data_IF_332476279665
#
_entry.id   IF_332476279665
#
_cell.length_a   1.000
_cell.length_b   1.000
_cell.length_c   1.000
_cell.angle_alpha   90.00
_cell.angle_beta   90.00
_cell.angle_gamma   90.00
#
_symmetry.space_group_name_H-M   'P 1'
#
loop_
_entity.id
_entity.type
_entity.pdbx_description
1 polymer ?
#
# COMPACT_ATOMS: atom_id res chain seq x y z
N UNK A 1 -1.99 -25.03 20.28
CA UNK A 1 -1.03 -25.20 18.69
C UNK A 1 -0.10 -26.03 18.71
N UNK A 2 0.69 -26.63 19.68
CA UNK A 2 1.86 -27.16 20.24
C UNK A 2 1.51 -28.56 19.06
N UNK A 3 0.46 -28.99 19.70
CA UNK A 3 0.54 -30.74 18.37
C UNK A 3 0.23 -30.56 16.97
N UNK A 4 0.33 -29.66 16.52
CA UNK A 4 0.01 -29.08 14.98
C UNK A 4 1.68 -28.45 14.49
N UNK A 5 2.62 -28.55 15.39
CA UNK A 5 3.69 -28.29 15.22
C UNK A 5 4.53 -29.60 14.52
N UNK A 6 4.53 -30.67 15.30
CA UNK A 6 4.87 -32.01 14.98
C UNK A 6 4.96 -32.34 13.19
N UNK A 7 3.82 -32.08 13.11
CA UNK A 7 3.14 -32.50 11.59
C UNK A 7 4.08 -31.96 10.49
N UNK A 8 4.54 -30.83 10.75
CA UNK A 8 5.47 -29.85 9.64
C UNK A 8 6.58 -30.06 10.05
N UNK A 9 7.35 -30.96 11.28
CA UNK A 9 8.60 -31.22 11.57
C UNK A 9 9.42 -32.37 10.60
N UNK A 10 8.77 -32.76 9.60
CA UNK A 10 9.07 -34.19 8.94
C UNK A 10 9.32 -33.44 7.42
N UNK A 11 8.75 -32.18 7.22
CA UNK A 11 9.45 -31.61 6.27
C UNK A 11 10.45 -30.36 6.02
N UNK A 12 11.29 -30.52 5.16
CA UNK A 12 11.98 -29.45 4.89
C UNK A 12 11.22 -27.88 5.23
N UNK A 13 11.93 -26.78 5.86
CA UNK A 13 11.23 -25.79 5.68
C UNK A 13 9.95 -25.35 6.42
N UNK A 14 9.57 -26.98 6.90
CA UNK A 14 8.12 -26.06 7.20
C UNK A 14 7.86 -25.62 8.83
N UNK A 15 9.07 -25.64 9.65
CA UNK A 15 9.30 -24.63 11.02
C UNK A 15 8.97 -23.34 10.39
N UNK A 16 10.03 -22.86 9.61
CA UNK A 16 9.99 -20.94 9.03
C UNK A 16 8.79 -21.03 8.52
N UNK A 17 7.95 -22.04 7.61
CA UNK A 17 6.84 -21.46 6.83
C UNK A 17 5.58 -21.43 8.31
N UNK A 18 5.76 -22.02 9.40
CA UNK A 18 5.11 -21.93 10.42
C UNK A 18 5.26 -20.81 11.03
N UNK A 19 6.28 -20.40 11.70
CA UNK A 19 6.80 -18.85 12.12
C UNK A 19 6.36 -17.83 11.12
N UNK A 20 6.70 -17.83 10.00
CA UNK A 20 6.15 -16.78 9.15
C UNK A 20 4.57 -16.71 9.25
N UNK A 21 4.21 -17.58 8.79
CA UNK A 21 2.31 -17.89 9.02
C UNK A 21 1.90 -17.30 10.21
N UNK A 22 2.81 -17.78 11.25
CA UNK A 22 2.35 -17.31 12.15
C UNK A 22 2.24 -15.61 12.18
N UNK A 23 2.82 -14.93 12.25
CA UNK A 23 3.84 -13.90 12.29
C UNK A 23 2.93 -12.79 10.95
N UNK A 24 2.91 -13.43 9.90
CA UNK A 24 2.05 -12.66 8.66
C UNK A 24 0.14 -12.38 9.24
N UNK A 25 0.06 -13.67 10.51
CA UNK A 25 -1.07 -13.38 10.73
C UNK A 25 -1.63 -12.34 11.72
N UNK A 26 -0.57 -12.55 12.73
CA UNK A 26 -0.98 -10.94 13.59
C UNK A 26 -0.55 -9.90 13.20
N UNK A 27 0.45 -9.69 11.77
CA UNK A 27 0.32 -8.12 11.63
C UNK A 27 -1.13 -8.06 11.09
N UNK A 28 -1.55 -8.88 10.20
CA UNK A 28 -3.20 -8.40 9.61
C UNK A 28 -3.73 -7.99 10.81
N UNK A 29 -4.13 -8.44 11.97
CA UNK A 29 -5.43 -8.89 12.63
C UNK A 29 -4.80 -7.94 14.24
N UNK A 30 -3.56 -7.84 14.71
CA UNK A 30 -3.46 -7.17 15.58
C UNK A 30 -3.07 -5.78 15.79
N UNK A 31 -1.39 -5.87 15.69
CA UNK A 31 -0.76 -4.67 15.97
C UNK A 31 0.73 -4.88 14.87
N UNK A 32 1.07 -4.15 14.31
CA UNK A 32 1.84 -3.84 13.28
C UNK A 32 3.25 -4.06 13.20
N UNK A 33 3.84 -3.49 14.93
CA UNK A 33 5.50 -3.64 15.55
C UNK A 33 5.68 -4.69 15.47
N UNK A 34 5.38 -5.57 16.75
CA UNK A 34 5.36 -6.62 16.98
C UNK A 34 5.74 -7.54 15.92
N UNK A 35 4.86 -8.14 15.15
CA UNK A 35 5.05 -8.74 13.97
C UNK A 35 6.24 -8.26 13.20
N UNK A 36 6.56 -7.32 12.86
CA UNK A 36 7.93 -6.31 11.80
C UNK A 36 8.48 -6.80 12.64
N UNK A 37 8.95 -6.70 13.91
CA UNK A 37 10.11 -7.09 14.66
C UNK A 37 10.50 -8.45 15.00
N UNK A 38 9.82 -9.11 14.78
CA UNK A 38 9.72 -10.67 15.00
C UNK A 38 10.00 -11.09 13.71
N UNK A 39 9.72 -10.96 12.40
CA UNK A 39 9.91 -10.98 11.01
C UNK A 39 11.52 -10.40 10.47
N UNK A 40 11.99 -9.62 11.24
CA UNK A 40 13.45 -8.88 11.04
C UNK A 40 14.38 -9.85 11.94
N UNK A 41 13.72 -10.61 13.05
CA UNK A 41 14.67 -11.63 13.67
C UNK A 41 14.77 -12.58 12.97
N UNK A 42 13.70 -13.51 12.68
CA UNK A 42 13.58 -14.53 11.82
C UNK A 42 14.10 -14.89 10.74
N UNK A 43 13.44 -13.76 9.40
CA UNK A 43 13.79 -13.78 8.66
C UNK A 43 14.62 -12.22 7.87
N UNK A 44 15.59 -11.79 8.63
CA UNK A 44 16.18 -10.61 7.95
C UNK A 44 16.22 -10.09 6.61
N UNK A 45 16.12 -9.18 5.62
CA UNK A 45 16.31 -9.10 4.82
C UNK A 45 17.67 -9.41 3.84
N UNK A 46 18.57 -9.36 4.26
CA UNK A 46 19.93 -9.45 4.28
C UNK A 46 20.23 -11.04 4.11
N UNK A 47 19.43 -11.84 4.78
CA UNK A 47 19.87 -13.38 5.03
C UNK A 47 18.55 -13.34 3.66
N UNK A 48 17.19 -13.38 3.70
CA UNK A 48 16.08 -13.88 2.41
C UNK A 48 16.87 -13.31 1.54
N UNK A 49 17.26 -12.64 0.50
CA UNK A 49 17.74 -12.28 -0.45
C UNK A 49 18.78 -13.27 -1.40
N UNK A 50 19.57 -14.29 -0.59
CA UNK A 50 20.33 -15.22 -0.58
C UNK A 50 19.69 -16.84 -0.44
N UNK A 51 18.58 -17.08 -0.06
CA UNK A 51 17.70 -18.01 0.06
C UNK A 51 17.45 -17.86 -1.55
N UNK A 52 17.65 -19.88 -1.97
CA UNK A 52 17.58 -20.49 -3.08
C UNK A 52 16.05 -21.23 -3.24
N UNK A 53 15.02 -20.69 -3.95
CA UNK A 53 13.81 -21.36 -4.09
C UNK A 53 13.75 -22.69 -4.85
N UNK A 54 14.09 -23.71 -3.46
CA UNK A 54 14.10 -25.30 -3.82
C UNK A 54 13.10 -26.01 -3.70
N UNK A 55 11.64 -24.98 -3.16
CA UNK A 55 10.69 -26.37 -2.52
C UNK A 55 9.89 -25.10 -2.92
N UNK A 56 8.08 -25.68 -2.21
CA UNK A 56 6.95 -24.71 -2.83
C UNK A 56 6.85 -23.85 -1.48
N UNK A 57 7.26 -24.62 -0.20
CA UNK A 57 7.26 -24.24 1.15
C UNK A 57 7.98 -22.37 1.20
N UNK A 58 9.18 -22.91 0.81
CA UNK A 58 9.84 -21.82 0.86
C UNK A 58 9.68 -20.67 -0.27
N UNK A 59 9.15 -20.79 -1.71
CA UNK A 59 8.78 -19.87 -1.88
C UNK A 59 7.27 -19.29 -1.45
N UNK A 60 6.45 -20.13 -0.53
CA UNK A 60 5.01 -19.70 0.27
C UNK A 60 5.91 -18.55 1.30
N UNK A 61 6.64 -18.89 2.05
CA UNK A 61 7.32 -17.91 2.94
C UNK A 61 8.13 -17.27 2.74
N UNK A 62 8.76 -16.94 1.61
CA UNK A 62 9.97 -15.74 1.35
C UNK A 62 8.53 -15.08 0.75
N UNK A 63 7.65 -15.21 -0.28
CA UNK A 63 6.30 -14.54 -0.62
C UNK A 63 5.93 -13.59 0.49
N UNK A 64 5.84 -14.13 1.84
CA UNK A 64 4.83 -13.68 2.88
C UNK A 64 5.57 -13.00 3.34
N UNK A 65 7.05 -12.94 3.51
CA UNK A 65 8.02 -12.36 4.18
C UNK A 65 8.47 -11.12 3.40
N UNK A 66 8.01 -11.21 1.93
CA UNK A 66 8.45 -9.95 1.36
C UNK A 66 7.35 -9.09 1.09
N UNK A 67 6.20 -9.85 1.14
CA UNK A 67 5.04 -8.41 1.13
C UNK A 67 4.67 -8.13 2.68
N UNK A 68 5.55 -8.72 3.74
CA UNK A 68 5.55 -7.80 5.33
C UNK A 68 6.43 -6.40 5.06
N UNK A 69 7.67 -6.80 4.39
CA UNK A 69 8.81 -6.05 4.16
C UNK A 69 8.09 -4.65 3.24
N UNK A 70 7.16 -5.00 2.00
CA UNK A 70 6.74 -4.17 0.94
C UNK A 70 5.87 -3.30 2.18
N UNK A 71 5.39 -3.30 2.62
CA UNK A 71 4.39 -2.33 3.86
C UNK A 71 4.99 -1.80 4.60
N UNK A 72 6.67 -1.75 4.69
CA UNK A 72 7.64 -0.92 5.84
C UNK A 72 8.03 -0.64 4.34
N UNK A 73 7.76 -0.13 3.19
CA UNK A 73 8.91 0.71 2.51
C UNK A 73 9.88 -0.49 1.61
N UNK A 74 10.24 -1.12 1.75
CA UNK A 74 11.37 -2.46 1.13
C UNK A 74 10.26 -2.90 -0.28
N UNK A 75 9.91 -2.08 -0.83
CA UNK A 75 9.44 -2.13 -1.87
C UNK A 75 10.12 -2.85 -3.08
N UNK A 76 11.02 -2.25 -3.14
CA UNK A 76 12.26 -2.56 -4.61
C UNK A 76 12.94 -3.91 -4.50
N UNK A 77 12.70 -3.98 -2.69
CA UNK A 77 13.21 -5.64 -2.58
C UNK A 77 12.67 -6.50 -3.25
N UNK A 78 11.34 -6.23 -2.60
CA UNK A 78 9.57 -7.20 -3.11
C UNK A 78 10.35 -7.42 -4.56
N UNK A 79 10.24 -6.10 -5.39
CA UNK A 79 9.87 -6.76 -6.75
C UNK A 79 11.02 -7.23 -7.15
N UNK A 80 12.05 -6.85 -6.88
CA UNK A 80 13.02 -7.74 -7.35
C UNK A 80 12.79 -9.08 -7.39
N UNK A 81 12.72 -9.35 -6.14
CA UNK A 81 12.25 -10.86 -5.90
C UNK A 81 10.85 -11.42 -6.77
N UNK A 82 9.87 -10.63 -7.23
CA UNK A 82 8.79 -10.54 -7.66
C UNK A 82 9.41 -10.89 -9.51
N UNK A 83 10.49 -10.24 -9.77
CA UNK A 83 10.98 -10.31 -11.15
C UNK A 83 12.02 -11.29 -11.33
N UNK A 84 12.75 -12.17 -9.98
CA UNK A 84 13.65 -13.08 -10.11
C UNK A 84 12.77 -14.60 -10.17
N UNK A 85 11.47 -14.51 -9.78
CA UNK A 85 10.98 -15.61 -9.99
C UNK A 85 9.59 -15.85 -10.75
N UNK A 86 9.55 -14.56 -11.58
CA UNK A 86 8.49 -14.11 -13.20
C UNK A 86 7.03 -14.87 -11.54
N UNK A 87 6.77 -13.76 -10.73
CA UNK A 87 5.42 -13.82 -10.18
C UNK A 87 4.77 -12.16 -10.36
N UNK A 88 3.62 -12.04 -10.26
CA UNK A 88 2.82 -10.69 -10.44
C UNK A 88 2.19 -10.26 -8.94
N UNK A 89 2.35 -8.79 -8.96
CA UNK A 89 1.79 -8.43 -7.62
C UNK A 89 1.65 -7.54 -8.30
N UNK A 90 0.86 -6.73 -8.61
CA UNK A 90 0.46 -5.62 -9.15
C UNK A 90 0.28 -4.34 -8.12
N UNK A 91 0.10 -4.29 -6.59
CA UNK A 91 0.25 -3.34 -5.44
C UNK A 91 1.18 -3.15 -5.34
N UNK A 92 2.74 -3.99 -5.54
CA UNK A 92 4.22 -3.49 -5.56
C UNK A 92 4.25 -2.78 -6.38
N UNK A 93 3.95 -2.91 -7.57
CA UNK A 93 3.97 -2.22 -8.71
C UNK A 93 3.58 -0.99 -8.87
N UNK A 94 2.53 -0.87 -8.28
CA UNK A 94 1.51 0.24 -7.96
C UNK A 94 2.27 1.16 -7.16
N UNK A 95 2.82 0.62 -6.08
CA UNK A 95 3.84 1.77 -4.84
C UNK A 95 4.90 1.89 -5.43
N UNK A 96 5.45 1.80 -6.19
CA UNK A 96 6.47 2.56 -7.11
C UNK A 96 6.04 3.31 -8.03
N UNK A 97 4.62 3.92 -8.27
CA UNK A 97 3.84 4.20 -9.23
C UNK A 97 4.08 3.80 -11.11
N UNK A 98 4.48 2.36 -10.91
CA UNK A 98 4.13 2.03 -12.43
C UNK A 98 2.35 2.09 -12.37
N UNK A 99 1.80 2.87 -13.11
CA UNK A 99 0.61 2.59 -13.75
C UNK A 99 -0.34 2.03 -15.01
N UNK A 100 1.21 1.52 -15.51
CA UNK A 100 0.73 0.91 -16.79
C UNK A 100 0.32 -0.91 -16.75
N UNK A 101 0.37 -0.82 -15.66
CA UNK A 101 -0.39 -3.02 -15.54
C UNK A 101 -1.86 -2.94 -16.02
N UNK A 102 -2.16 -3.72 -16.77
CA UNK A 102 -3.47 -4.07 -17.04
C UNK A 102 -4.39 -5.05 -15.92
N UNK A 103 -5.54 -4.59 -15.56
CA UNK A 103 -6.08 -4.99 -14.22
C UNK A 103 -7.85 -5.81 -14.77
N UNK A 104 -7.54 -7.03 -14.65
CA UNK A 104 -9.08 -7.37 -14.94
C UNK A 104 -10.19 -7.31 -14.01
N UNK A 105 -10.25 -6.55 -13.10
CA UNK A 105 -11.38 -6.77 -12.09
C UNK A 105 -11.32 -5.09 -11.72
N UNK A 106 -12.37 -4.56 -11.26
CA UNK A 106 -12.52 -3.45 -10.78
C UNK A 106 -12.18 -3.88 -9.32
N UNK A 107 -11.24 -2.78 -8.49
CA UNK A 107 -11.17 -3.19 -6.83
C UNK A 107 -10.55 -1.76 -6.71
N UNK A 108 -10.42 -1.39 -5.37
CA UNK A 108 -9.24 -0.13 -5.05
C UNK A 108 -8.88 0.34 -5.61
N UNK A 109 -7.47 -0.54 -6.15
CA UNK A 109 -6.09 -0.17 -6.70
C UNK A 109 -6.91 -0.08 -8.04
N UNK A 110 -7.40 -0.62 -8.90
CA UNK A 110 -7.95 0.12 -10.23
C UNK A 110 -8.54 1.62 -9.56
N UNK A 111 -9.60 2.22 -8.99
CA UNK A 111 -10.19 3.24 -8.99
C UNK A 111 -8.67 3.96 -8.45
N UNK A 112 -8.08 4.07 -7.62
CA UNK A 112 -6.55 4.54 -6.94
C UNK A 112 -5.99 4.76 -8.28
N UNK A 113 -5.66 3.65 -8.73
CA UNK A 113 -4.59 4.26 -10.04
C UNK A 113 -5.28 5.25 -11.00
N UNK A 114 -6.68 4.82 -11.29
CA UNK A 114 -7.62 6.00 -11.92
C UNK A 114 -7.60 7.53 -11.27
N UNK A 115 -7.48 7.43 -10.15
CA UNK A 115 -7.13 8.84 -9.52
C UNK A 115 -5.99 9.51 -9.60
N UNK A 116 -5.14 8.80 -9.73
CA UNK A 116 -3.53 9.25 -9.87
C UNK A 116 -3.33 9.40 -10.86
N UNK A 117 -3.78 8.94 -11.91
CA UNK A 117 -3.75 9.66 -13.44
C UNK A 117 -4.46 10.63 -13.93
N UNK A 118 -5.47 11.17 -12.82
CA UNK A 118 -6.57 12.06 -13.09
C UNK A 118 -7.57 11.82 -14.38
N UNK A 119 -8.12 10.49 -14.12
CA UNK A 119 -8.68 9.58 -14.95
C UNK A 119 -9.87 8.66 -14.22
N UNK A 120 -9.96 8.85 -13.07
CA UNK A 120 -11.31 8.54 -12.23
C UNK A 120 -12.85 8.45 -12.84
N UNK A 121 -13.50 8.00 -12.94
CA UNK A 121 -14.88 8.25 -12.97
C UNK A 121 -15.57 8.02 -12.06
N UNK A 122 -15.68 8.91 -11.17
CA UNK A 122 -16.85 9.41 -9.70
C UNK A 122 -17.63 8.51 -9.78
N UNK A 123 -18.79 8.67 -10.95
CA UNK A 123 -20.26 7.89 -10.81
C UNK A 123 -19.75 6.13 -10.77
N UNK A 124 -19.02 5.81 -11.57
CA UNK A 124 -19.08 4.37 -11.41
C UNK A 124 -17.94 4.11 -10.18
N UNK A 125 -16.80 4.67 -9.61
CA UNK A 125 -16.39 4.10 -8.59
C UNK A 125 -17.69 4.83 -7.20
N UNK A 126 -19.15 5.74 -7.27
CA UNK A 126 -19.89 5.30 -6.70
C UNK A 126 -21.08 3.95 -6.28
N UNK A 127 -20.59 3.60 -8.20
CA UNK A 127 -21.80 2.54 -7.91
C UNK A 127 -20.91 1.52 -7.49
N UNK A 128 -19.74 0.99 -7.73
CA UNK A 128 -18.60 0.15 -7.13
C UNK A 128 -18.94 0.04 -5.78
N UNK A 129 -18.93 1.16 -4.85
CA UNK A 129 -19.13 1.10 -3.40
C UNK A 129 -20.86 0.51 -3.04
N UNK A 130 -21.29 0.61 -3.75
CA UNK A 130 -22.57 0.50 -3.58
C UNK A 130 -22.67 -1.14 -3.68
N UNK A 131 -22.04 -1.49 -4.34
CA UNK A 131 -22.04 -3.21 -4.96
C UNK A 131 -21.46 -4.04 -4.26
N UNK A 132 -20.11 -3.45 -3.32
CA UNK A 132 -19.36 -4.35 -2.39
C UNK A 132 -20.16 -5.43 -1.38
N UNK A 133 -19.98 -6.39 -1.31
CA UNK A 133 -20.55 -7.30 -0.64
C UNK A 133 -20.35 -6.80 0.72
N UNK A 134 -21.74 -6.56 1.25
CA UNK A 134 -21.62 -5.99 2.96
C UNK A 134 -20.75 -6.64 3.80
N UNK A 135 -19.68 -7.92 3.53
CA UNK A 135 -18.78 -8.40 4.60
C UNK A 135 -17.28 -7.87 3.98
N UNK A 136 -17.30 -7.67 2.72
CA UNK A 136 -15.88 -6.98 2.50
C UNK A 136 -15.45 -5.61 2.70
N UNK A 137 -15.32 -5.30 4.24
CA UNK A 137 -15.50 -3.94 4.87
C UNK A 137 -14.61 -3.49 4.51
N UNK A 138 -12.66 -3.83 4.54
CA UNK A 138 -11.98 -3.53 3.86
C UNK A 138 -12.13 -2.38 2.16
N UNK A 139 -12.51 -3.23 2.16
CA UNK A 139 -12.91 -3.16 0.27
C UNK A 139 -13.72 -1.74 0.14
N UNK A 140 -15.05 -1.82 0.89
CA UNK A 140 -15.60 -0.52 0.77
C UNK A 140 -15.14 0.65 1.49
N UNK A 141 -14.06 0.23 2.76
CA UNK A 141 -13.59 1.24 3.60
C UNK A 141 -12.49 1.77 2.43
N UNK A 142 -11.81 1.16 2.16
CA UNK A 142 -10.95 1.90 1.51
C UNK A 142 -11.40 2.25 -0.32
N UNK A 143 -12.08 2.00 -0.84
CA UNK A 143 -12.84 2.99 -1.83
C UNK A 143 -13.51 3.96 -1.56
N UNK A 144 -14.46 3.83 -0.25
CA UNK A 144 -15.21 5.21 0.31
C UNK A 144 -13.75 5.96 0.43
N UNK A 145 -12.65 5.72 1.03
CA UNK A 145 -11.54 6.18 1.23
C UNK A 145 -10.86 6.86 -0.13
N UNK A 146 -11.12 6.59 -1.31
CA UNK A 146 -10.79 7.08 -2.82
C UNK A 146 -11.63 8.52 -2.71
N UNK A 147 -13.17 7.86 -2.58
CA UNK A 147 -13.98 8.99 -2.63
C UNK A 147 -14.06 10.25 -1.74
N UNK A 148 -13.51 10.31 -0.38
CA UNK A 148 -13.53 10.97 0.47
C UNK A 148 -12.23 12.41 0.11
N UNK A 149 -10.92 11.83 -1.29
CA UNK A 149 -10.26 12.78 -1.31
C UNK A 149 -10.41 13.67 -1.86
N UNK A 150 -11.68 13.44 -2.52
CA UNK A 150 -12.26 13.96 -4.21
C UNK A 150 -14.04 15.29 -3.75
N UNK A 151 -14.50 14.26 -2.52
CA UNK A 151 -16.03 15.30 -2.49
C UNK A 151 -16.05 14.70 -1.34
N UNK A 152 -16.65 15.61 -0.56
CA UNK A 152 -16.99 15.92 1.07
C UNK A 152 -17.96 14.77 1.09
N UNK A 153 -17.72 12.92 1.95
CA UNK A 153 -18.19 11.87 2.49
C UNK A 153 -19.20 12.39 3.67
N UNK A 154 -20.16 11.93 3.47
CA UNK A 154 -21.04 12.38 5.00
C UNK A 154 -20.38 11.88 6.55
N UNK A 155 -20.69 12.65 7.61
CA UNK A 155 -20.70 11.58 8.79
C UNK A 155 -20.89 10.38 8.79
N UNK A 156 -22.01 10.41 8.88
CA UNK A 156 -23.08 9.17 9.18
C UNK A 156 -22.21 7.76 8.01
N UNK A 157 -21.97 8.15 6.98
CA UNK A 157 -21.38 7.40 5.60
C UNK A 157 -20.37 6.76 6.35
N UNK A 158 -19.24 7.73 6.57
CA UNK A 158 -17.89 7.41 7.42
C UNK A 158 -18.07 6.70 8.66
N UNK A 159 -18.73 6.64 9.45
CA UNK A 159 -19.21 6.41 11.01
C UNK A 159 -19.32 4.97 10.58
N UNK A 160 -20.68 4.72 9.82
CA UNK A 160 -21.15 2.78 9.47
C UNK A 160 -20.02 2.29 8.52
N UNK A 161 -18.39 2.60 8.60
CA UNK A 161 -17.63 1.90 8.03
C UNK A 161 -16.85 1.18 9.08
N UNK A 162 -16.55 -0.20 8.85
CA UNK A 162 -15.87 -1.38 9.94
C UNK A 162 -14.67 -1.19 9.82
N UNK A 163 -14.18 -0.81 11.28
CA UNK A 163 -12.33 -0.94 11.18
C UNK A 163 -12.31 -2.68 11.61
N UNK A 164 -11.31 -3.06 10.57
CA UNK A 164 -10.82 -4.77 10.48
C UNK A 164 -9.45 -4.46 11.23
N UNK A 165 -8.63 -3.94 11.03
CA UNK A 165 -7.23 -3.23 11.27
C UNK A 165 -6.62 -2.06 11.69
N UNK A 166 -5.38 -1.69 12.26
CA UNK A 166 -5.09 -0.60 12.77
C UNK A 166 -5.34 0.49 10.98
N UNK A 167 -4.26 -0.53 9.98
CA UNK A 167 -4.79 0.54 8.56
C UNK A 167 -6.20 1.10 8.34
N UNK A 168 -6.96 0.04 8.31
CA UNK A 168 -8.53 0.65 8.17
C UNK A 168 -9.10 1.87 8.95
N UNK A 169 -8.47 1.63 10.28
CA UNK A 169 -8.70 2.77 11.57
C UNK A 169 -8.29 3.73 11.24
N UNK A 170 -6.74 3.95 10.73
CA UNK A 170 -6.08 5.07 10.34
C UNK A 170 -6.75 6.07 9.06
N UNK A 171 -6.98 5.00 7.91
CA UNK A 171 -7.70 5.44 6.51
C UNK A 171 -9.40 6.45 6.89
N UNK A 172 -10.05 5.40 8.13
CA UNK A 172 -11.72 6.11 8.98
C UNK A 172 -10.55 7.26 9.33
N UNK A 173 -9.99 7.44 10.17
CA UNK A 173 -9.42 8.79 11.15
C UNK A 173 -8.81 9.63 10.10
N UNK A 174 -8.60 9.44 8.64
CA UNK A 174 -8.51 10.66 7.74
C UNK A 174 -9.53 10.77 7.16
N UNK A 175 -10.69 10.25 7.03
CA UNK A 175 -11.45 10.67 6.56
C UNK A 175 -12.40 11.41 7.10
N UNK A 176 -12.38 11.33 8.43
CA UNK A 176 -12.88 12.18 9.26
C UNK A 176 -11.97 13.90 9.45
N UNK A 177 -10.97 13.36 9.22
CA UNK A 177 -9.96 14.85 9.54
C UNK A 177 -10.38 16.05 8.08
N UNK A 178 -11.14 14.83 6.72
CA UNK A 178 -10.84 15.39 5.87
C UNK A 178 -12.24 16.65 5.96
N UNK A 179 -13.19 15.74 6.78
CA UNK A 179 -14.43 16.71 6.78
C UNK A 179 -14.55 17.29 8.14
N UNK A 180 -13.57 17.39 9.27
CA UNK A 180 -13.42 18.57 9.92
C UNK A 180 -13.12 19.82 10.18
N UNK A 181 -13.81 20.60 10.43
CA UNK A 181 -14.19 22.42 10.19
C UNK A 181 -12.93 22.77 11.55
N UNK A 182 -13.01 22.35 12.64
CA UNK A 182 -12.60 22.74 14.19
C UNK A 182 -10.20 22.51 13.83
N UNK A 183 -10.00 23.51 13.57
CA UNK A 183 -8.98 22.97 13.09
C UNK A 183 -7.82 22.34 14.22
N UNK A 184 -7.99 22.46 15.53
CA UNK A 184 -7.40 21.85 16.42
C UNK A 184 -7.74 20.09 16.40
N UNK A 185 -9.10 20.41 16.55
CA UNK A 185 -9.76 18.67 16.22
C UNK A 185 -8.79 18.02 15.08
N UNK A 186 -9.23 18.93 14.04
CA UNK A 186 -8.78 18.33 12.67
C UNK A 186 -6.85 17.88 12.42
N UNK A 187 -5.92 18.78 13.40
CA UNK A 187 -4.54 18.20 13.41
C UNK A 187 -4.78 17.16 14.24
N UNK A 188 -5.23 16.61 15.75
CA UNK A 188 -5.39 15.62 15.80
C UNK A 188 -5.61 14.57 15.41
N UNK A 189 -6.96 14.90 14.78
CA UNK A 189 -7.47 13.49 13.89
C UNK A 189 -6.02 12.80 12.81
N UNK A 190 -5.37 14.19 11.91
CA UNK A 190 -4.18 13.66 11.29
C UNK A 190 -3.05 13.35 11.84
N UNK A 191 -3.21 13.06 12.83
CA UNK A 191 -1.60 12.79 13.79
C UNK A 191 -2.31 11.52 14.70
N UNK A 192 -3.92 11.19 14.95
CA UNK A 192 -4.06 9.76 15.05
C UNK A 192 -3.96 9.19 14.20
N UNK A 193 -4.59 9.51 13.20
CA UNK A 193 -4.41 8.52 11.46
C UNK A 193 -2.80 8.00 11.40
N UNK A 194 -1.77 9.07 11.37
CA UNK A 194 -0.45 8.99 10.92
C UNK A 194 0.11 8.11 11.91
N UNK A 195 -0.40 7.42 13.09
CA UNK A 195 -0.15 6.89 14.10
C UNK A 195 -0.39 5.01 13.54
N UNK A 196 -1.54 5.42 13.30
CA UNK A 196 -2.28 3.80 12.64
C UNK A 196 -2.15 3.53 11.51
N UNK A 197 -1.46 4.59 10.90
CA UNK A 197 -0.86 4.07 9.17
C UNK A 197 0.51 3.92 9.49
N UNK A 198 1.66 4.42 10.45
CA UNK A 198 2.61 3.99 10.10
C UNK A 198 3.10 2.96 9.38
N UNK A 199 3.16 2.11 9.80
CA UNK A 199 3.57 0.51 9.01
C UNK A 199 2.68 -0.14 7.42
N UNK A 200 2.55 0.67 6.98
CA UNK A 200 1.84 0.75 5.64
C UNK A 200 2.34 2.13 4.44
N UNK A 201 3.53 2.08 4.55
CA UNK A 201 4.47 3.58 4.57
C UNK A 201 3.81 4.06 3.16
N UNK A 202 3.67 3.30 2.18
CA UNK A 202 2.50 4.26 0.93
C UNK A 202 1.05 5.09 1.64
N UNK A 203 0.55 4.43 2.30
CA UNK A 203 -0.41 4.75 2.28
C UNK A 203 -0.24 6.53 4.02
N UNK A 204 1.00 5.96 4.66
CA UNK A 204 1.67 7.25 5.91
C UNK A 204 1.65 7.97 5.22
N UNK A 205 2.68 8.25 3.72
CA UNK A 205 2.80 9.10 3.00
C UNK A 205 1.89 9.95 2.45
N UNK A 206 1.19 9.55 2.04
CA UNK A 206 -0.15 9.67 1.41
C UNK A 206 -0.86 10.59 2.71
N UNK A 207 -0.83 9.87 3.69
CA UNK A 207 -1.71 10.99 4.93
C UNK A 207 -0.71 11.94 5.45
N UNK A 208 0.61 11.99 5.61
CA UNK A 208 1.23 13.33 5.55
C UNK A 208 0.89 14.17 4.02
N UNK A 209 1.51 13.75 3.66
CA UNK A 209 0.85 14.46 2.03
C UNK A 209 -0.36 15.53 2.39
N UNK A 210 -1.63 14.59 3.11
CA UNK A 210 -2.79 15.29 3.06
C UNK A 210 -2.89 16.60 4.11
N UNK A 211 -2.29 15.80 5.34
CA UNK A 211 -1.76 16.66 6.58
C UNK A 211 -0.94 18.13 6.33
N UNK A 212 -0.04 17.66 5.49
CA UNK A 212 0.97 19.15 5.08
C UNK A 212 0.02 20.00 4.41
N UNK A 213 -0.82 19.43 3.70
CA UNK A 213 -1.71 20.22 2.68
C UNK A 213 -2.42 21.41 3.59
N UNK A 214 -2.77 20.56 4.29
CA UNK A 214 -3.83 20.90 5.63
C UNK A 214 -3.23 22.26 6.31
N UNK A 215 -1.70 21.87 7.00
CA UNK A 215 -0.68 22.78 7.95
C UNK A 215 -0.78 23.87 7.11
N UNK A 216 -0.24 23.59 5.64
CA UNK A 216 0.36 24.97 4.83
C UNK A 216 -1.23 25.85 4.32
N UNK A 217 -2.16 25.51 4.29
CA UNK A 217 -3.42 26.19 4.13
C UNK A 217 -4.04 27.14 5.29
N UNK A 218 -3.24 26.70 6.59
CA UNK A 218 -3.63 27.20 8.04
C UNK A 218 -2.04 28.24 8.33
N UNK A 219 -0.92 28.27 7.39
CA UNK A 219 0.21 28.55 8.01
C UNK A 219 0.36 27.96 9.23
N UNK A 220 0.84 26.84 9.35
CA UNK A 220 1.03 25.84 10.59
C UNK A 220 2.27 26.00 10.71
N UNK A 221 2.92 26.32 11.85
CA UNK A 221 4.67 25.94 12.06
C UNK A 221 5.47 24.67 11.92
N UNK A 222 4.45 23.28 12.02
CA UNK A 222 5.16 22.34 11.68
C UNK A 222 4.64 22.04 10.76
N UNK A 223 4.18 23.01 9.83
CA UNK A 223 4.48 22.61 7.94
C UNK A 223 5.60 21.84 7.21
N UNK A 224 7.01 22.80 7.54
CA UNK A 224 8.00 22.48 6.93
C UNK A 224 8.60 21.50 7.77
N UNK A 225 8.59 20.69 8.93
CA UNK A 225 8.67 19.63 9.37
C UNK A 225 8.46 18.20 9.14
N UNK A 226 6.92 18.07 8.61
CA UNK A 226 6.50 17.31 8.12
C UNK A 226 6.36 17.34 6.51
N UNK A 227 6.57 18.31 5.50
CA UNK A 227 6.94 18.42 4.52
C UNK A 227 8.28 17.25 4.23
N UNK A 228 9.30 17.59 5.11
CA UNK A 228 10.79 17.09 4.86
C UNK A 228 10.22 15.71 5.64
N UNK A 229 9.87 15.92 6.32
CA UNK A 229 9.55 13.94 6.56
C UNK A 229 9.29 13.28 5.64
N UNK A 230 7.91 13.43 4.60
CA UNK A 230 7.10 13.35 4.14
C UNK A 230 8.09 13.11 2.91
N UNK A 231 8.73 14.38 2.26
CA UNK A 231 9.40 13.91 0.80
C UNK A 231 10.84 13.21 1.15
N UNK A 232 11.35 13.20 2.06
CA UNK A 232 12.36 12.64 2.43
C UNK A 232 11.96 10.32 2.50
N UNK A 233 10.71 10.51 2.94
CA UNK A 233 10.32 8.76 2.89
C UNK A 233 10.14 8.79 1.59
N UNK A 234 9.11 9.44 0.78
CA UNK A 234 8.55 9.18 -0.47
C UNK A 234 10.09 8.87 -1.42
N UNK A 235 10.60 9.93 -1.20
CA UNK A 235 12.50 9.59 -2.07
C UNK A 235 13.36 8.23 -1.62
N UNK A 236 13.13 7.99 -0.26
CA UNK A 236 14.14 6.94 0.27
C UNK A 236 13.39 5.66 0.01
N UNK A 237 12.15 5.48 -0.38
CA UNK A 237 11.20 4.12 -0.91
C UNK A 237 11.14 4.03 -2.10
N UNK A 238 11.04 5.30 -3.03
CA UNK A 238 11.06 5.05 -4.29
C UNK A 238 9.70 5.64 -4.54
N UNK A 239 8.76 6.02 -3.95
CA UNK A 239 7.48 6.18 -4.23
C UNK A 239 6.86 7.43 -4.99
N UNK A 240 7.15 7.13 -6.68
CA UNK A 240 7.48 7.92 -7.53
C UNK A 240 6.33 9.04 -7.45
N UNK A 241 4.49 9.05 -7.33
CA UNK A 241 4.38 8.84 -7.35
C UNK A 241 3.64 10.21 -6.38
N UNK A 242 4.11 9.77 -5.07
CA UNK A 242 4.37 11.00 -3.67
C UNK A 242 4.82 11.17 -4.08
N UNK A 243 6.46 11.29 -4.49
CA UNK A 243 7.32 12.48 -4.29
C UNK A 243 7.22 13.37 -5.13
N UNK A 244 6.44 13.25 -6.36
CA UNK A 244 5.99 13.87 -7.42
C UNK A 244 5.15 14.90 -6.92
N UNK A 245 3.67 14.26 -6.30
CA UNK A 245 2.86 15.13 -5.39
C UNK A 245 3.77 16.09 -4.51
N UNK A 246 4.65 15.85 -3.50
CA UNK A 246 5.58 17.05 -3.21
C UNK A 246 5.59 17.92 -3.29
N UNK A 247 6.41 17.53 -4.89
CA UNK A 247 6.99 18.04 -5.55
C UNK A 247 5.90 19.62 -5.96
N UNK A 248 5.06 19.26 -6.42
CA UNK A 248 3.82 19.76 -6.92
C UNK A 248 3.23 20.75 -6.05
N UNK A 249 3.11 20.49 -4.92
CA UNK A 249 3.02 21.25 -3.58
C UNK A 249 4.32 22.43 -3.26
N UNK A 250 5.66 21.81 -2.98
CA UNK A 250 6.17 23.04 -3.05
C UNK A 250 5.90 24.03 -3.83
N UNK A 251 6.34 23.75 -5.20
CA UNK A 251 6.06 24.56 -6.62
C UNK A 251 4.71 25.20 -6.82
N UNK A 252 3.86 24.74 -5.95
CA UNK A 252 2.79 25.53 -6.72
C UNK A 252 1.96 25.04 -7.58
N UNK A 253 1.90 23.81 -8.04
CA UNK A 253 1.86 23.32 -9.63
C UNK A 253 0.98 21.94 -9.61
N UNK A 254 0.76 22.29 -10.97
CA UNK A 254 -0.49 20.53 -10.83
C UNK A 254 -0.13 19.94 -12.20
N UNK A 255 0.91 19.99 -12.36
CA UNK A 255 1.80 19.11 -13.50
C UNK A 255 1.04 17.58 -13.17
N UNK A 256 0.86 16.98 -14.32
CA UNK A 256 0.74 15.78 -14.70
C UNK A 256 1.55 14.50 -14.05
N UNK A 257 1.56 13.69 -13.15
CA UNK A 257 2.52 12.32 -13.15
C UNK A 257 3.08 11.79 -14.36
N UNK A 258 4.04 11.64 -14.77
CA UNK A 258 5.48 11.29 -15.93
C UNK A 258 5.84 10.37 -15.16
N UNK A 259 5.97 9.23 -15.46
CA UNK A 259 6.70 7.55 -14.73
C UNK A 259 8.37 8.09 -15.24
N UNK A 260 8.45 8.53 -16.37
CA UNK A 260 10.04 8.75 -16.61
C UNK A 260 10.61 10.00 -15.96
N UNK A 261 10.26 11.03 -15.40
CA UNK A 261 10.85 12.29 -14.45
C UNK A 261 11.09 11.58 -13.23
N UNK A 262 10.73 10.12 -12.75
CA UNK A 262 11.39 10.06 -11.45
C UNK A 262 11.72 8.41 -11.63
N UNK A 263 13.24 8.06 -12.26
CA UNK A 263 13.90 7.18 -12.57
C UNK A 263 13.54 6.43 -11.44
N UNK A 264 13.69 5.07 -11.21
CA UNK A 264 13.52 3.75 -10.28
C UNK A 264 15.28 3.78 -10.65
N UNK A 265 16.17 2.37 -8.91
CA UNK A 265 17.18 2.54 -9.53
C UNK A 265 17.76 1.25 -10.60
N UNK A 266 18.70 1.41 -11.54
CA UNK A 266 19.00 1.43 -12.82
C UNK A 266 19.36 -0.67 -12.89
N UNK A 267 18.99 -1.02 -11.48
CA UNK A 267 18.65 -2.26 -11.75
C UNK A 267 17.69 -2.86 -11.52
N UNK A 268 17.10 -2.32 -11.78
CA UNK A 268 14.81 -2.96 -12.02
C UNK A 268 14.52 -2.25 -13.27
N UNK A 269 14.54 -3.25 -13.93
CA UNK A 269 13.63 -3.78 -15.07
C UNK A 269 11.86 -3.38 -14.68
N UNK A 270 11.52 -2.54 -14.49
CA UNK A 270 10.32 -2.72 -14.06
C UNK A 270 9.40 -2.56 -15.05
N UNK A 271 9.66 -1.68 -16.50
CA UNK A 271 9.30 -1.49 -17.39
C UNK A 271 9.19 -2.99 -18.18
N UNK A 272 10.11 -3.75 -18.59
CA UNK A 272 9.79 -5.05 -19.25
C UNK A 272 9.36 -5.75 -18.42
N UNK A 273 9.23 -5.67 -17.34
CA UNK A 273 8.55 -6.61 -16.20
C UNK A 273 6.70 -6.51 -16.32
N UNK A 274 6.63 -5.44 -16.26
CA UNK A 274 5.24 -5.02 -16.55
C UNK A 274 4.54 -5.62 -17.93
N UNK A 275 4.76 -5.22 -18.84
CA UNK A 275 4.71 -5.01 -20.20
C UNK A 275 5.19 -6.88 -20.74
N UNK A 276 5.59 -7.79 -20.22
CA UNK A 276 5.51 -9.68 -20.36
C UNK A 276 4.41 -9.04 -19.25
N UNK A 277 3.74 -9.02 -18.55
CA UNK A 277 2.86 -9.63 -17.34
C UNK A 277 1.65 -9.13 -18.41
N UNK A 278 1.34 -7.89 -18.73
CA UNK A 278 0.36 -7.71 -19.69
C UNK A 278 0.29 -8.64 -20.39
N UNK A 279 1.30 -9.21 -21.46
CA UNK A 279 1.11 -9.59 -22.80
C UNK A 279 0.39 -11.05 -22.58
N UNK A 280 0.97 -11.52 -21.29
CA UNK A 280 0.67 -12.80 -21.13
C UNK A 280 -0.36 -12.72 -20.40
N UNK A 281 -1.68 -12.06 -20.28
CA UNK A 281 -3.13 -11.77 -19.78
C UNK A 281 -3.82 -11.50 -21.23
N UNK A 282 -3.13 -10.76 -21.90
CA UNK A 282 -3.95 -10.60 -23.70
C UNK A 282 -3.62 -11.98 -24.35
N UNK A 283 -2.62 -12.72 -24.03
CA UNK A 283 -2.91 -14.52 -24.45
C UNK A 283 -3.94 -15.36 -23.86
N UNK A 284 -4.17 -14.87 -22.35
CA UNK A 284 -4.98 -15.79 -21.52
C UNK A 284 -6.57 -15.55 -22.25
N UNK A 285 -6.70 -14.11 -22.47
CA UNK A 285 -8.13 -13.94 -22.95
C UNK A 285 -8.47 -13.90 -24.16
N UNK A 286 -7.14 -13.95 -24.95
CA UNK A 286 -7.97 -14.34 -26.48
C UNK A 286 -8.22 -15.98 -26.39
N UNK A 287 -7.53 -16.87 -25.49
CA UNK A 287 -7.57 -18.61 -25.38
C UNK A 287 -8.81 -18.90 -25.14
N UNK A 288 -9.29 -17.99 -24.18
CA UNK A 288 -10.59 -17.73 -23.71
C UNK A 288 -12.10 -17.27 -23.62
N UNK A 289 -11.88 -17.09 -25.25
CA UNK A 289 -12.99 -16.50 -26.07
C UNK A 289 -13.03 -18.03 -27.12
#
# INVERSE_FOLDING_TARGET
MSQKIDYFKDYDNGEIFLKILKITFVFYHRIFDEPYHALKKELPLDIIENIEINDYLTKLYLYKAYSLYNYEGYTIEFVKYLIKNDYRNDNAVFYLGNFNFIDDDKDFYTFERDLNKNQLNIRELKLYIEDIYEKQHLEKLQSTYILSKIERVEFETIQKLVVTNPYSKGLKTLMFAFIEEDKNNKILLYEDALEDLEHIKYYYIEAIYFYIKFLKSINHKDYQIWFNKGFELADRFYYRFHKHRFICLKENTEKLYIEKDYPLPDELDLDTYVQKKNDSMIELDENNK
#
